data_IF_679133724101
#
_entry.id   IF_679133724101
#
_cell.length_a   1.000
_cell.length_b   1.000
_cell.length_c   1.000
_cell.angle_alpha   90.00
_cell.angle_beta   90.00
_cell.angle_gamma   90.00
#
_symmetry.space_group_name_H-M   'P 1'
#
loop_
_entity.id
_entity.type
_entity.pdbx_description
1 polymer ?
#
# COMPACT_ATOMS: atom_id res chain seq x y z
N UNK A 1 58.00 -6.53 -0.70
CA UNK A 1 57.82 -5.62 0.47
C UNK A 1 56.83 -5.74 1.17
N UNK A 2 56.71 -5.92 2.35
CA UNK A 2 55.96 -5.84 3.59
C UNK A 2 54.97 -5.88 3.74
N UNK A 3 53.62 -6.24 3.69
CA UNK A 3 53.48 -7.07 4.85
C UNK A 3 52.46 -6.03 6.36
N UNK A 4 51.12 -6.16 6.44
CA UNK A 4 50.79 -5.60 7.54
C UNK A 4 49.51 -6.15 7.97
N UNK A 5 49.65 -7.29 8.91
CA UNK A 5 48.84 -8.50 9.59
C UNK A 5 48.24 -7.62 10.67
N UNK A 6 46.77 -7.12 10.98
CA UNK A 6 46.63 -6.58 12.10
C UNK A 6 45.60 -7.73 12.60
N UNK A 7 45.96 -8.38 13.43
CA UNK A 7 44.90 -8.66 14.59
C UNK A 7 43.99 -8.10 15.22
N UNK A 8 42.69 -8.31 14.75
CA UNK A 8 41.36 -7.88 15.29
C UNK A 8 41.36 -9.29 16.27
N UNK A 9 41.80 -9.79 17.74
CA UNK A 9 41.20 -10.86 19.05
C UNK A 9 40.68 -9.40 19.82
N UNK A 10 39.77 -9.45 19.85
CA UNK A 10 38.80 -8.74 20.96
C UNK A 10 37.67 -9.42 21.37
N UNK A 11 37.57 -10.26 22.50
CA UNK A 11 36.83 -10.58 23.23
C UNK A 11 35.84 -9.35 23.48
N UNK A 12 34.54 -9.81 23.60
CA UNK A 12 33.85 -9.01 24.08
C UNK A 12 33.22 -10.12 25.41
N UNK A 13 33.49 -9.57 26.46
CA UNK A 13 32.54 -9.38 27.42
C UNK A 13 31.27 -8.91 27.63
N UNK A 14 30.43 -9.97 28.27
CA UNK A 14 28.86 -9.32 28.11
C UNK A 14 28.13 -9.39 29.34
N UNK A 15 29.02 -8.83 30.56
CA UNK A 15 28.52 -8.69 31.67
C UNK A 15 29.27 -7.18 32.09
N UNK A 16 29.01 -6.15 31.97
CA UNK A 16 29.14 -4.28 32.65
C UNK A 16 27.88 -3.84 32.22
N UNK A 17 26.62 -4.05 32.71
CA UNK A 17 25.71 -3.17 33.16
C UNK A 17 26.55 -1.97 33.69
N UNK A 18 26.25 -0.74 32.85
CA UNK A 18 26.48 0.66 33.63
C UNK A 18 25.24 0.93 34.79
N UNK A 19 26.74 0.92 35.68
CA UNK A 19 25.15 1.53 36.97
C UNK A 19 24.88 3.50 37.11
N UNK A 20 23.54 3.18 37.91
CA UNK A 20 23.21 4.60 38.40
C UNK A 20 22.95 5.81 37.77
N UNK A 21 21.96 5.44 36.69
CA UNK A 21 20.93 6.95 36.53
C UNK A 21 20.57 7.64 37.75
N UNK A 22 20.73 8.64 37.75
CA UNK A 22 19.79 9.47 39.32
C UNK A 22 18.40 9.58 38.85
N UNK A 23 17.87 8.05 40.47
CA UNK A 23 16.25 8.59 40.54
C UNK A 23 15.89 10.25 40.52
N UNK A 24 15.73 10.73 39.26
CA UNK A 24 14.71 11.63 39.55
C UNK A 24 13.29 11.36 39.26
N UNK A 25 12.96 11.38 40.58
CA UNK A 25 11.37 11.06 41.14
C UNK A 25 10.85 12.37 40.08
N UNK A 26 9.63 11.95 39.12
CA UNK A 26 8.75 12.05 38.64
C UNK A 26 7.55 11.88 39.84
N UNK A 27 6.84 13.03 40.30
CA UNK A 27 5.75 13.24 41.35
C UNK A 27 4.65 13.47 40.55
N UNK A 28 4.79 11.71 40.03
CA UNK A 28 3.08 11.97 39.96
C UNK A 28 2.01 11.17 40.80
N UNK A 29 1.72 12.41 41.68
CA UNK A 29 0.86 12.17 43.09
C UNK A 29 0.32 13.09 42.93
N UNK A 30 -1.00 12.73 42.07
CA UNK A 30 -2.46 14.07 42.16
C UNK A 30 -3.30 12.74 42.24
N UNK A 31 -4.53 12.74 42.79
CA UNK A 31 -5.36 11.95 42.40
C UNK A 31 -6.57 12.22 41.34
N UNK A 32 -6.67 11.15 40.04
CA UNK A 32 -7.78 11.91 38.65
C UNK A 32 -8.90 12.28 38.98
N UNK A 33 -8.82 12.38 40.46
CA UNK A 33 -10.68 12.80 41.46
C UNK A 33 -11.43 14.50 41.04
N UNK A 34 -10.42 15.28 40.44
CA UNK A 34 -10.72 16.99 40.38
C UNK A 34 -10.24 17.50 38.83
N UNK A 35 -10.33 17.05 37.69
CA UNK A 35 -10.43 17.42 36.58
C UNK A 35 -11.25 18.17 36.33
N UNK A 36 -12.39 19.51 36.07
CA UNK A 36 -13.18 19.76 35.56
C UNK A 36 -12.98 19.31 34.37
N UNK A 37 -14.32 18.85 34.03
CA UNK A 37 -14.36 18.73 32.28
C UNK A 37 -14.27 19.53 31.41
N UNK A 38 -13.07 19.37 30.72
CA UNK A 38 -12.89 20.11 29.51
C UNK A 38 -13.88 20.27 28.62
N UNK A 39 -14.22 21.92 28.49
CA UNK A 39 -15.28 22.43 27.75
C UNK A 39 -15.86 21.31 26.65
N UNK A 40 -16.96 21.31 26.27
CA UNK A 40 -17.54 20.61 25.19
C UNK A 40 -17.60 21.21 23.50
N UNK A 41 -16.88 21.91 23.60
CA UNK A 41 -16.65 22.21 22.01
C UNK A 41 -15.50 22.08 20.67
N UNK A 42 -15.11 20.78 21.78
CA UNK A 42 -14.49 20.10 20.08
C UNK A 42 -15.48 18.34 20.27
N UNK A 43 -16.12 18.50 19.31
CA UNK A 43 -16.36 16.88 18.68
C UNK A 43 -15.02 16.23 18.59
N UNK A 44 -14.65 15.63 19.75
CA UNK A 44 -13.91 14.68 19.77
C UNK A 44 -13.60 13.96 18.44
N UNK A 45 -12.58 14.19 18.01
CA UNK A 45 -11.95 12.67 16.87
C UNK A 45 -12.25 11.96 16.77
N UNK A 46 -12.79 10.83 16.27
CA UNK A 46 -12.95 9.78 16.52
C UNK A 46 -11.66 8.80 16.82
N UNK A 47 -10.31 9.56 15.82
CA UNK A 47 -9.18 8.55 15.66
C UNK A 47 -8.48 9.08 17.05
N UNK A 48 -9.18 10.36 18.07
CA UNK A 48 -8.63 10.58 19.29
C UNK A 48 -8.49 10.15 20.47
N UNK A 49 -10.42 9.41 20.63
CA UNK A 49 -11.49 8.89 21.67
C UNK A 49 -10.52 7.96 22.31
N UNK A 50 -10.54 7.95 23.28
CA UNK A 50 -10.35 6.50 24.30
C UNK A 50 -10.91 5.98 23.91
N UNK A 51 -10.45 4.38 24.00
CA UNK A 51 -11.24 2.98 23.43
C UNK A 51 -11.57 2.43 25.07
N UNK A 52 -13.06 2.20 25.29
CA UNK A 52 -13.06 1.63 26.75
C UNK A 52 -12.83 0.40 27.10
N UNK A 53 -12.66 -0.18 25.83
CA UNK A 53 -11.62 -1.59 25.98
C UNK A 53 -10.68 -1.70 26.49
N UNK A 54 -9.66 -0.52 26.11
CA UNK A 54 -8.33 -0.75 26.64
C UNK A 54 -8.16 0.56 28.06
N UNK A 55 -9.42 0.67 28.60
CA UNK A 55 -9.24 1.51 29.37
C UNK A 55 -7.78 1.78 30.78
N UNK A 56 -7.45 0.43 31.00
CA UNK A 56 -6.40 -0.31 31.85
C UNK A 56 -5.33 -1.07 30.86
N UNK A 57 -5.26 -0.69 30.05
CA UNK A 57 -4.56 -1.82 29.12
C UNK A 57 -2.67 -1.51 29.50
N UNK A 58 -2.25 -0.43 30.11
CA UNK A 58 -1.12 -0.33 31.13
C UNK A 58 -1.45 -1.42 32.59
N UNK A 59 -2.24 -1.53 33.25
CA UNK A 59 -2.24 -2.68 34.40
C UNK A 59 -2.33 -4.15 33.81
N UNK A 60 -2.39 -4.25 32.61
CA UNK A 60 -2.86 -5.57 32.28
C UNK A 60 -1.10 -6.36 32.15
N UNK A 61 -1.51 -7.90 32.53
CA UNK A 61 -0.30 -8.65 32.04
C UNK A 61 -0.40 -8.60 30.49
N UNK A 62 0.46 -9.09 29.92
CA UNK A 62 1.25 -8.69 28.60
C UNK A 62 0.00 -10.02 27.61
N UNK A 63 0.09 -11.42 28.24
CA UNK A 63 -1.46 -11.71 27.62
C UNK A 63 -2.69 -11.17 27.34
N UNK A 64 -3.10 -10.35 28.22
CA UNK A 64 -4.45 -9.40 28.28
C UNK A 64 -4.34 -8.39 27.13
N UNK A 65 -3.32 -8.19 27.27
CA UNK A 65 -2.85 -6.79 26.34
C UNK A 65 -2.90 -7.17 25.21
N UNK A 66 -2.25 -8.78 24.62
CA UNK A 66 -2.59 -9.27 23.52
C UNK A 66 -4.00 -9.18 23.16
N UNK A 67 -4.66 -10.58 23.91
CA UNK A 67 -5.85 -10.52 23.60
C UNK A 67 -6.98 -9.31 23.37
N UNK A 68 -6.64 -8.06 24.20
CA UNK A 68 -7.39 -6.60 23.93
C UNK A 68 -6.85 -6.23 22.58
N UNK A 69 -5.75 -6.02 21.89
CA UNK A 69 -5.52 -5.62 21.06
C UNK A 69 -5.86 -6.35 19.53
N UNK A 70 -6.06 -8.02 19.70
CA UNK A 70 -6.29 -8.83 19.08
C UNK A 70 -8.12 -8.63 19.07
N UNK A 71 -8.64 -8.85 19.94
CA UNK A 71 -9.97 -8.14 19.79
C UNK A 71 -10.20 -7.16 18.99
N UNK A 72 -9.70 -5.95 19.06
CA UNK A 72 -10.30 -5.00 18.34
C UNK A 72 -9.50 -4.89 16.61
N UNK A 73 -8.66 -5.69 16.88
CA UNK A 73 -8.62 -5.82 15.23
C UNK A 73 -9.22 -6.75 14.29
N UNK A 74 -9.86 -7.65 14.76
CA UNK A 74 -11.20 -8.36 14.52
C UNK A 74 -12.16 -7.37 14.22
N UNK A 75 -12.24 -5.90 14.30
CA UNK A 75 -13.48 -4.97 13.80
C UNK A 75 -12.71 -4.64 12.46
N UNK A 76 -11.82 -4.53 12.05
CA UNK A 76 -11.05 -3.87 10.50
C UNK A 76 -11.31 -4.25 9.43
N UNK A 77 -11.46 -5.84 9.61
CA UNK A 77 -12.02 -6.28 8.33
C UNK A 77 -13.31 -6.07 7.91
N UNK A 78 -14.24 -6.37 9.24
CA UNK A 78 -16.20 -5.92 8.64
C UNK A 78 -16.24 -4.42 8.55
N UNK A 79 -15.39 -3.53 9.23
CA UNK A 79 -15.46 -2.42 8.69
C UNK A 79 -15.02 -1.88 7.11
N UNK A 80 -14.08 -2.56 6.70
CA UNK A 80 -13.68 -2.07 5.47
C UNK A 80 -14.75 -3.43 4.66
N UNK A 81 -15.22 -3.90 4.74
CA UNK A 81 -16.19 -5.33 4.62
C UNK A 81 -17.54 -3.92 4.01
N UNK A 82 -17.72 -2.79 4.57
CA UNK A 82 -19.12 -2.35 4.72
C UNK A 82 -18.76 -1.07 3.70
N UNK A 83 -17.40 -0.60 3.05
CA UNK A 83 -16.88 0.35 2.14
C UNK A 83 -16.69 -0.99 0.95
N UNK A 84 -17.07 -1.63 0.74
CA UNK A 84 -16.77 -2.65 -0.71
C UNK A 84 -17.05 -2.04 -1.95
N UNK A 85 -18.61 -0.99 -1.93
CA UNK A 85 -19.25 -0.34 -3.01
C UNK A 85 -18.34 0.80 -3.03
N UNK A 86 -17.89 1.53 -2.37
CA UNK A 86 -16.85 2.46 -2.77
C UNK A 86 -15.69 2.18 -3.12
N UNK A 87 -15.22 1.19 -2.91
CA UNK A 87 -13.76 0.48 -3.16
C UNK A 87 -14.11 0.22 -4.81
N UNK A 88 -15.45 -0.76 -4.97
CA UNK A 88 -15.16 -1.02 -6.36
C UNK A 88 -15.51 0.32 -7.56
N UNK A 89 -16.04 1.47 -6.99
CA UNK A 89 -16.38 2.48 -8.08
C UNK A 89 -15.13 3.19 -8.48
N UNK A 90 -14.19 3.24 -6.94
CA UNK A 90 -12.85 3.97 -7.22
C UNK A 90 -11.45 2.45 -8.08
N UNK A 91 -11.97 1.48 -7.83
CA UNK A 91 -11.02 0.81 -8.87
C UNK A 91 -11.84 0.29 -10.63
N UNK A 92 -12.77 1.19 -10.43
CA UNK A 92 -13.62 1.32 -12.20
C UNK A 92 -12.76 2.64 -12.50
N UNK A 93 -12.90 3.59 -11.58
CA UNK A 93 -12.37 5.02 -12.02
C UNK A 93 -11.04 5.13 -12.39
N UNK A 94 -10.14 4.01 -11.20
CA UNK A 94 -8.52 3.82 -12.13
C UNK A 94 -7.86 3.21 -12.73
N UNK A 95 -9.24 2.33 -13.28
CA UNK A 95 -9.53 0.90 -14.74
C UNK A 95 -9.43 2.12 -15.57
N UNK A 96 -10.42 2.96 -15.59
CA UNK A 96 -10.34 4.20 -16.88
C UNK A 96 -9.45 5.09 -16.30
N UNK A 97 -8.68 5.80 -15.54
CA UNK A 97 -7.97 6.43 -16.01
C UNK A 97 -6.35 6.21 -16.60
N UNK A 98 -6.01 4.73 -15.87
CA UNK A 98 -4.81 3.96 -16.39
C UNK A 98 -4.92 3.55 -18.07
N UNK A 99 -6.48 3.18 -18.33
CA UNK A 99 -6.29 3.05 -20.05
C UNK A 99 -6.10 3.93 -20.52
N UNK A 100 -6.21 5.38 -20.34
CA UNK A 100 -6.77 6.53 -20.97
C UNK A 100 -5.05 7.13 -20.85
N UNK A 101 -3.37 6.52 -20.38
CA UNK A 101 -2.67 6.93 -20.28
C UNK A 101 -2.23 7.49 -18.95
N UNK A 102 -3.00 7.71 -17.88
CA UNK A 102 -3.22 8.26 -16.36
C UNK A 102 -2.39 7.21 -15.45
N UNK A 103 -2.25 7.45 -14.19
CA UNK A 103 -1.70 6.73 -13.00
C UNK A 103 -2.84 6.67 -11.77
N UNK A 104 -2.64 5.71 -11.02
CA UNK A 104 -2.90 5.77 -9.72
C UNK A 104 -1.90 6.53 -8.77
N UNK A 105 -2.09 7.34 -8.14
CA UNK A 105 -1.18 8.30 -7.61
C UNK A 105 -1.79 8.40 -5.48
N UNK A 106 -0.75 7.32 -4.80
CA UNK A 106 -1.61 7.58 -3.48
C UNK A 106 -0.98 8.80 -3.09
N UNK A 107 -1.28 9.48 -1.93
CA UNK A 107 -0.67 10.83 -1.23
C UNK A 107 -1.21 10.68 0.46
N UNK A 108 0.27 10.51 1.11
CA UNK A 108 -0.25 10.26 2.58
C UNK A 108 1.06 10.70 3.24
N UNK A 109 0.83 11.05 4.41
CA UNK A 109 1.93 11.34 5.48
C UNK A 109 2.19 10.30 6.22
N UNK A 110 3.28 10.27 7.40
CA UNK A 110 3.39 9.06 8.19
C UNK A 110 2.95 7.49 7.73
N UNK A 111 2.64 7.10 8.70
CA UNK A 111 1.99 5.71 8.95
C UNK A 111 0.99 5.37 7.26
N UNK A 112 0.08 6.57 6.66
CA UNK A 112 -0.70 6.32 5.74
C UNK A 112 0.13 6.62 4.45
N UNK A 113 0.86 7.45 4.64
CA UNK A 113 2.23 7.60 3.25
C UNK A 113 2.70 6.19 2.82
N UNK A 114 3.41 6.00 4.36
CA UNK A 114 4.19 4.80 4.02
C UNK A 114 3.67 3.60 3.56
N UNK A 115 2.28 3.52 3.89
CA UNK A 115 1.92 2.19 3.14
C UNK A 115 0.98 2.44 1.90
N UNK A 116 1.25 3.57 1.02
CA UNK A 116 0.65 3.98 -0.19
C UNK A 116 1.62 3.89 -0.30
N UNK A 117 3.33 3.92 -0.11
CA UNK A 117 4.56 3.30 -0.71
C UNK A 117 4.79 1.90 -0.85
N UNK A 118 4.48 1.74 0.12
CA UNK A 118 4.25 -0.31 0.07
C UNK A 118 3.36 -0.86 -1.09
N UNK A 119 2.37 -0.58 -0.95
CA UNK A 119 1.33 -1.07 -2.19
C UNK A 119 1.98 -0.76 -3.31
N UNK A 120 1.92 0.40 -3.58
CA UNK A 120 2.81 0.56 -5.30
C UNK A 120 4.15 0.45 -5.39
N UNK A 121 4.66 0.39 -4.60
CA UNK A 121 6.29 -0.56 -4.83
C UNK A 121 6.06 -1.93 -4.70
N UNK A 122 5.15 -2.94 -4.82
CA UNK A 122 4.98 -3.97 -4.78
C UNK A 122 4.29 -4.65 -6.02
N UNK A 123 3.73 -3.44 -6.90
CA UNK A 123 2.89 -3.41 -8.03
C UNK A 123 3.86 -3.90 -9.34
N UNK A 124 5.15 -2.84 -9.33
CA UNK A 124 5.98 -3.56 -10.17
C UNK A 124 6.60 -5.00 -9.97
N UNK A 125 6.63 -5.51 -9.64
CA UNK A 125 7.25 -7.02 -9.58
C UNK A 125 5.76 -8.00 -9.76
N UNK A 126 5.10 -7.43 -9.22
CA UNK A 126 4.03 -8.13 -9.34
C UNK A 126 2.93 -8.61 -10.81
N UNK A 127 2.85 -7.25 -11.13
CA UNK A 127 1.98 -6.89 -11.94
C UNK A 127 2.62 -6.43 -13.23
N UNK A 128 3.87 -5.90 -13.29
CA UNK A 128 5.27 -5.11 -14.21
C UNK A 128 4.34 -3.76 -15.10
N UNK A 129 4.17 -2.72 -13.98
CA UNK A 129 3.34 -2.17 -14.67
C UNK A 129 4.16 -0.69 -13.16
N UNK A 130 4.11 0.39 -14.12
CA UNK A 130 4.58 1.92 -13.24
C UNK A 130 3.19 2.43 -13.01
N UNK A 131 1.84 1.92 -13.55
CA UNK A 131 0.74 2.77 -13.54
C UNK A 131 0.27 2.98 -11.92
N UNK A 132 0.87 2.65 -10.97
CA UNK A 132 0.76 2.91 -9.50
C UNK A 132 2.19 3.77 -8.76
N UNK A 133 1.84 4.94 -8.43
CA UNK A 133 2.99 5.49 -7.79
C UNK A 133 2.63 5.68 -6.18
N UNK A 134 3.47 6.34 -5.81
CA UNK A 134 3.26 6.58 -4.41
C UNK A 134 3.86 8.27 -3.70
N UNK A 135 3.04 9.00 -3.17
CA UNK A 135 3.79 10.62 -2.76
C UNK A 135 4.17 10.63 -0.89
N UNK A 136 4.82 10.53 -0.64
CA UNK A 136 5.04 10.65 0.67
C UNK A 136 5.32 11.88 1.83
N UNK A 137 5.02 12.69 2.55
CA UNK A 137 5.92 13.83 3.03
C UNK A 137 6.51 13.19 3.31
N UNK A 138 8.20 14.30 3.46
CA UNK A 138 9.33 13.74 4.14
C UNK A 138 10.15 12.80 3.12
N UNK A 139 9.83 12.36 2.31
CA UNK A 139 10.61 11.11 1.29
C UNK A 139 11.78 11.56 0.75
N UNK A 140 13.09 10.62 0.86
CA UNK A 140 12.70 9.49 0.92
C UNK A 140 12.77 9.14 2.64
N UNK A 141 13.41 9.91 3.53
CA UNK A 141 13.85 9.85 5.00
C UNK A 141 12.69 9.70 5.69
N UNK A 142 11.27 10.00 4.94
CA UNK A 142 10.67 9.51 5.70
C UNK A 142 9.62 7.95 6.22
N UNK A 143 10.73 7.53 5.29
CA UNK A 143 10.75 5.93 4.82
C UNK A 143 10.84 5.34 5.96
N UNK A 144 11.81 5.36 6.80
CA UNK A 144 12.55 5.08 8.02
C UNK A 144 12.28 5.44 9.25
N UNK A 145 12.39 6.74 9.11
CA UNK A 145 12.12 7.34 10.82
C UNK A 145 11.02 8.48 10.12
N UNK A 146 10.38 8.86 11.79
CA UNK A 146 9.26 10.26 11.60
C UNK A 146 9.95 11.35 11.28
N UNK A 147 9.37 11.79 10.44
CA UNK A 147 9.86 13.35 10.12
C UNK A 147 8.89 14.55 10.00
N UNK A 148 8.67 15.22 11.53
CA UNK A 148 7.67 15.70 11.79
C UNK A 148 7.55 17.32 11.49
N UNK A 149 6.48 18.09 11.76
CA UNK A 149 5.94 19.18 11.09
C UNK A 149 5.70 19.18 9.21
N UNK A 150 6.05 18.32 8.82
CA UNK A 150 5.57 18.04 7.44
C UNK A 150 4.20 17.64 6.89
N UNK A 151 3.67 16.90 7.69
CA UNK A 151 2.15 16.61 7.61
C UNK A 151 1.57 18.00 7.31
N UNK A 152 2.03 18.94 8.48
CA UNK A 152 1.06 20.12 8.54
C UNK A 152 1.30 20.94 7.32
N UNK A 153 1.86 20.91 6.49
CA UNK A 153 2.02 22.28 5.23
C UNK A 153 0.94 21.45 4.15
N UNK A 154 0.64 22.04 3.82
CA UNK A 154 -0.55 22.51 2.93
C UNK A 154 0.33 22.30 1.49
N UNK A 155 1.41 23.32 1.49
CA UNK A 155 2.13 23.67 0.33
C UNK A 155 3.53 22.86 -0.18
N UNK A 156 3.38 21.75 0.84
CA UNK A 156 4.11 20.66 0.56
C UNK A 156 3.78 19.71 -0.19
N UNK A 157 2.35 19.66 -0.24
CA UNK A 157 1.63 18.17 -0.67
C UNK A 157 1.65 18.25 -2.42
N UNK A 158 0.82 19.76 -2.48
CA UNK A 158 1.07 20.55 -4.10
C UNK A 158 2.31 20.19 -4.62
N UNK A 159 3.08 20.77 -3.86
CA UNK A 159 4.60 20.99 -4.55
C UNK A 159 5.18 19.31 -4.73
N UNK A 160 4.81 18.07 -4.13
CA UNK A 160 5.39 17.18 -4.46
C UNK A 160 4.61 16.41 -5.35
N UNK A 161 2.83 16.52 -5.02
CA UNK A 161 2.35 16.37 -6.34
C UNK A 161 3.44 16.75 -7.87
N UNK A 162 3.24 17.94 -8.01
CA UNK A 162 3.62 18.77 -9.54
C UNK A 162 5.37 18.57 -9.37
N UNK A 163 6.35 17.82 -8.61
CA UNK A 163 7.27 17.12 -8.87
C UNK A 163 7.32 15.88 -9.66
N UNK A 164 6.07 15.01 -9.52
CA UNK A 164 6.13 13.75 -10.02
C UNK A 164 4.87 13.73 -11.71
N UNK A 165 4.61 15.58 -11.87
CA UNK A 165 4.46 15.35 -13.02
C UNK A 165 2.54 15.04 -13.10
N UNK A 166 1.81 15.39 -11.90
CA UNK A 166 0.45 14.78 -11.85
C UNK A 166 -0.31 15.66 -12.77
N UNK A 167 -1.34 15.26 -13.48
CA UNK A 167 -1.94 15.99 -14.15
C UNK A 167 -3.60 15.22 -14.22
N UNK A 168 -3.94 15.62 -15.26
CA UNK A 168 -5.48 15.46 -14.83
C UNK A 168 -6.24 14.29 -15.78
N UNK A 169 -4.92 13.54 -15.87
CA UNK A 169 -5.55 12.39 -16.59
C UNK A 169 -5.00 10.98 -15.18
N UNK A 170 -4.47 11.40 -14.11
CA UNK A 170 -4.09 11.08 -12.98
C UNK A 170 -5.23 10.66 -12.13
N UNK A 171 -5.63 10.10 -10.95
CA UNK A 171 -6.69 9.66 -10.02
C UNK A 171 -5.62 9.74 -8.80
N UNK A 172 -5.98 10.35 -7.97
CA UNK A 172 -5.17 10.53 -6.97
C UNK A 172 -6.41 9.95 -5.62
N UNK A 173 -5.65 9.27 -4.83
CA UNK A 173 -5.90 8.81 -3.40
C UNK A 173 -5.28 9.69 -2.37
N UNK A 174 -5.80 10.26 -1.86
CA UNK A 174 -5.45 10.88 -0.44
C UNK A 174 -5.70 10.13 0.57
N UNK A 175 -4.56 9.77 1.49
CA UNK A 175 -4.93 8.51 2.81
C UNK A 175 -4.32 9.25 3.54
N UNK A 176 -5.86 10.02 4.52
CA UNK A 176 -5.34 10.34 6.15
C UNK A 176 -6.66 9.63 7.08
N UNK A 177 -5.69 8.65 8.06
CA UNK A 177 -7.01 8.11 9.13
C UNK A 177 -7.95 9.31 9.36
N UNK A 178 -7.34 10.63 9.91
CA UNK A 178 -8.50 11.61 10.53
C UNK A 178 -8.76 12.28 9.07
N UNK A 179 -8.80 12.15 8.40
CA UNK A 179 -8.60 12.65 7.29
C UNK A 179 -8.61 14.43 7.10
N UNK A 180 -7.64 14.92 7.76
CA UNK A 180 -6.76 16.48 8.41
C UNK A 180 -6.09 16.34 8.12
N UNK A 181 -4.91 15.93 7.80
CA UNK A 181 -3.10 16.09 7.30
C UNK A 181 -3.52 17.16 6.60
N UNK A 182 -2.93 18.53 6.96
CA UNK A 182 -2.68 19.39 5.85
C UNK A 182 -1.87 19.34 4.71
N UNK A 183 -1.34 18.38 4.67
CA UNK A 183 -0.33 17.82 3.33
C UNK A 183 -1.50 17.06 2.50
N UNK A 184 -1.81 16.13 2.95
CA UNK A 184 -2.73 15.48 2.34
C UNK A 184 -3.99 16.55 1.51
N UNK A 185 -4.97 17.57 2.40
CA UNK A 185 -5.65 18.26 1.67
C UNK A 185 -4.81 19.32 0.87
N UNK A 186 -4.16 19.80 1.12
CA UNK A 186 -3.02 20.59 -0.40
C UNK A 186 -2.47 19.60 -1.77
N UNK A 187 -2.37 18.83 -1.02
CA UNK A 187 -2.57 17.88 -2.60
C UNK A 187 -3.74 17.65 -3.55
N UNK A 188 -4.99 17.29 -2.59
CA UNK A 188 -6.06 16.84 -2.85
C UNK A 188 -6.93 18.64 -3.67
N UNK A 189 -6.35 19.69 -3.33
CA UNK A 189 -6.88 20.53 -3.25
C UNK A 189 -6.21 21.26 -5.19
N UNK A 190 -4.34 20.79 -5.10
CA UNK A 190 -4.28 20.71 -6.34
C UNK A 190 -4.85 20.10 -7.64
N UNK A 191 -5.10 18.52 -7.05
CA UNK A 191 -5.80 17.78 -8.04
C UNK A 191 -6.74 18.31 -8.54
N UNK A 192 -7.74 19.00 -7.67
CA UNK A 192 -8.91 19.55 -7.88
C UNK A 192 -8.77 20.91 -8.91
N UNK A 193 -7.81 21.61 -8.97
CA UNK A 193 -7.08 22.49 -9.59
C UNK A 193 -7.11 22.14 -10.86
N UNK A 194 -6.59 21.04 -11.12
CA UNK A 194 -6.54 19.83 -12.48
C UNK A 194 -7.12 19.31 -13.06
N UNK A 195 -8.40 19.33 -12.48
CA UNK A 195 -9.73 18.57 -12.87
C UNK A 195 -8.85 17.24 -13.04
N UNK A 196 -8.42 16.94 -12.00
CA UNK A 196 -8.00 15.52 -12.17
C UNK A 196 -8.89 14.71 -11.04
N UNK A 197 -9.52 13.35 -10.79
CA UNK A 197 -10.19 12.58 -9.70
C UNK A 197 -9.44 12.32 -8.85
N UNK A 198 -10.25 12.27 -7.50
CA UNK A 198 -10.09 11.94 -6.04
C UNK A 198 -10.56 11.24 -5.29
N UNK A 199 -10.18 10.16 -4.71
CA UNK A 199 -10.39 9.40 -3.83
C UNK A 199 -9.99 9.84 -2.38
N UNK A 200 -10.76 9.88 -1.46
CA UNK A 200 -10.39 9.98 -0.24
C UNK A 200 -10.34 8.66 0.60
N UNK A 201 -9.29 8.83 0.97
CA UNK A 201 -9.37 7.30 2.05
C UNK A 201 -9.42 7.28 3.55
N UNK A 202 -9.85 7.32 4.45
CA UNK A 202 -9.94 8.21 5.53
C UNK A 202 -10.71 6.91 6.88
N UNK A 203 -10.11 6.74 8.05
CA UNK A 203 -10.93 6.29 8.60
C UNK A 203 -12.24 7.15 9.69
N UNK A 204 -12.51 8.36 9.71
CA UNK A 204 -13.49 9.41 10.06
C UNK A 204 -14.40 9.97 9.47
N UNK A 205 -15.49 9.58 9.64
CA UNK A 205 -16.66 10.01 8.84
C UNK A 205 -16.65 11.37 8.49
N UNK A 206 -16.63 12.20 9.49
CA UNK A 206 -16.43 13.68 9.62
C UNK A 206 -15.53 14.64 8.98
N UNK A 207 -14.48 13.69 7.95
CA UNK A 207 -13.38 14.37 7.59
C UNK A 207 -13.61 14.97 6.66
N UNK A 208 -12.59 16.54 7.11
CA UNK A 208 -12.85 17.16 5.85
C UNK A 208 -12.30 17.03 4.53
N UNK A 209 -11.35 16.47 4.17
CA UNK A 209 -10.99 15.62 3.11
C UNK A 209 -12.16 15.24 2.07
N UNK A 210 -13.20 14.58 2.79
CA UNK A 210 -14.19 14.44 2.12
C UNK A 210 -15.10 15.17 1.07
N UNK A 211 -14.66 16.56 1.69
CA UNK A 211 -15.53 17.26 0.19
C UNK A 211 -14.81 17.83 -0.35
N UNK A 212 -13.54 17.72 -0.90
CA UNK A 212 -12.85 17.40 -1.95
C UNK A 212 -12.47 15.99 -3.25
N UNK A 213 -13.38 15.07 -2.48
CA UNK A 213 -13.08 13.56 -3.25
C UNK A 213 -14.52 13.49 -4.01
N UNK A 214 -14.40 12.65 -4.93
CA UNK A 214 -15.11 12.46 -6.58
C UNK A 214 -15.90 10.76 -5.36
N UNK A 215 -15.11 10.36 -4.89
CA UNK A 215 -15.69 8.86 -3.92
C UNK A 215 -14.47 8.68 -2.28
N UNK A 216 -15.33 8.44 -1.48
CA UNK A 216 -15.11 8.84 -0.46
C UNK A 216 -14.89 6.97 0.37
N UNK A 217 -14.08 6.84 0.72
CA UNK A 217 -13.44 5.33 1.40
C UNK A 217 -13.36 5.49 2.80
N UNK A 218 -14.46 5.24 3.74
CA UNK A 218 -14.13 5.33 5.04
C UNK A 218 -14.74 3.81 5.84
N UNK A 219 -13.96 3.33 6.19
CA UNK A 219 -13.55 1.45 7.12
C UNK A 219 -13.68 2.85 8.45
N UNK A 220 -14.54 2.95 9.70
CA UNK A 220 -15.17 3.05 10.25
C UNK A 220 -14.45 2.36 11.71
N UNK A 221 -13.53 2.21 11.93
CA UNK A 221 -12.60 1.41 12.73
C UNK A 221 -12.72 1.63 14.41
N UNK A 222 -13.22 2.80 14.66
CA UNK A 222 -13.45 3.04 16.12
C UNK A 222 -12.32 3.56 16.52
N UNK A 223 -12.56 4.16 17.96
CA UNK A 223 -10.97 4.75 18.68
C UNK A 223 -9.57 3.56 19.07
N UNK A 224 -8.30 3.41 18.85
CA UNK A 224 -7.33 3.18 19.12
C UNK A 224 -7.53 2.07 20.21
N UNK A 225 -6.39 1.42 20.27
CA UNK A 225 -6.30 0.79 21.56
C UNK A 225 -5.39 2.02 22.51
N UNK A 226 -4.33 2.32 21.37
CA UNK A 226 -3.49 3.12 22.13
C UNK A 226 -4.20 4.82 21.83
N UNK A 227 -4.91 5.33 21.86
CA UNK A 227 -5.93 6.81 21.60
C UNK A 227 -4.57 7.71 21.01
N UNK A 228 -5.19 7.71 19.42
CA UNK A 228 -4.31 8.63 18.68
C UNK A 228 -3.15 7.86 17.87
N UNK A 229 -3.11 6.86 18.42
CA UNK A 229 -2.40 5.83 17.47
C UNK A 229 -2.49 5.18 16.11
N UNK A 230 -3.42 6.00 15.24
CA UNK A 230 -4.14 5.79 14.05
C UNK A 230 -2.92 4.34 13.08
N UNK A 231 -1.75 4.09 13.08
CA UNK A 231 -0.97 2.93 12.74
C UNK A 231 -1.67 2.20 13.08
N UNK A 232 -2.40 1.49 14.17
CA UNK A 232 -3.06 0.51 14.05
C UNK A 232 -4.20 -0.04 13.66
N UNK A 233 -5.61 0.26 13.98
CA UNK A 233 -6.21 -0.51 13.58
C UNK A 233 -6.83 0.45 12.20
N UNK A 234 -6.42 1.39 11.83
CA UNK A 234 -6.59 2.74 10.74
C UNK A 234 -5.46 2.33 10.06
N UNK A 235 -4.52 1.91 10.19
CA UNK A 235 -3.56 2.09 9.36
C UNK A 235 -3.52 0.44 8.87
N UNK A 236 -4.13 -0.70 9.44
CA UNK A 236 -4.50 -2.25 8.52
C UNK A 236 -5.82 -1.83 7.98
N UNK A 237 -6.80 -0.93 8.31
CA UNK A 237 -7.91 -0.95 7.24
C UNK A 237 -7.53 -0.11 5.86
N UNK A 238 -6.12 1.04 6.00
CA UNK A 238 -6.11 1.56 4.80
C UNK A 238 -5.13 0.59 3.95
N UNK A 239 -4.26 -0.02 4.41
CA UNK A 239 -3.20 -1.43 3.86
C UNK A 239 -4.80 -2.63 2.94
N UNK A 240 -5.55 -2.71 3.79
CA UNK A 240 -6.68 -3.59 3.16
C UNK A 240 -7.26 -2.97 1.70
N UNK A 241 -7.45 -1.86 2.11
CA UNK A 241 -8.48 -1.06 1.56
C UNK A 241 -7.53 -0.57 -0.17
N UNK A 242 -6.08 -0.50 0.14
CA UNK A 242 -4.88 -0.14 -0.96
C UNK A 242 -4.51 -1.41 -2.16
N UNK A 243 -4.40 -2.44 -1.01
CA UNK A 243 -4.54 -3.44 -1.61
C UNK A 243 -5.37 -4.20 -2.49
N UNK A 244 -7.07 -3.90 -1.83
CA UNK A 244 -8.01 -3.74 -2.77
C UNK A 244 -7.91 -3.02 -3.86
N UNK A 245 -8.08 -1.96 -3.91
CA UNK A 245 -7.64 -0.79 -5.32
C UNK A 245 -6.78 -1.05 -6.10
N UNK A 246 -5.25 -1.54 -5.75
CA UNK A 246 -4.51 -2.12 -6.40
C UNK A 246 -4.52 -3.38 -7.28
N UNK A 247 -4.80 -4.24 -6.86
CA UNK A 247 -4.85 -5.68 -7.07
C UNK A 247 -6.42 -5.99 -8.10
N UNK A 248 -7.35 -5.49 -7.85
CA UNK A 248 -8.38 -5.32 -8.34
C UNK A 248 -8.32 -4.36 -9.47
N UNK A 249 -7.76 -3.39 -9.97
CA UNK A 249 -7.68 -2.67 -11.06
C UNK A 249 -6.85 -3.18 -11.81
N UNK A 250 -5.38 -3.75 -11.40
CA UNK A 250 -4.63 -5.21 -12.19
C UNK A 250 -5.40 -6.17 -12.90
N UNK A 251 -6.31 -6.72 -12.22
CA UNK A 251 -6.92 -7.41 -12.64
C UNK A 251 -8.04 -7.39 -13.79
N UNK A 252 -8.62 -5.87 -13.20
CA UNK A 252 -9.67 -5.45 -14.66
C UNK A 252 -9.05 -4.73 -15.46
N UNK A 253 -7.41 -4.60 -15.43
CA UNK A 253 -6.73 -4.33 -16.52
C UNK A 253 -5.90 -5.37 -17.45
N UNK A 254 -6.23 -6.79 -17.00
CA UNK A 254 -5.66 -8.14 -18.03
C UNK A 254 -4.65 -8.49 -17.28
N UNK A 255 -3.97 -8.11 -16.44
CA UNK A 255 -2.47 -8.29 -15.80
C UNK A 255 -2.45 -9.92 -15.42
N UNK A 256 -3.32 -10.35 -15.03
CA UNK A 256 -3.71 -11.63 -14.25
C UNK A 256 -4.45 -12.41 -14.98
N UNK A 257 -4.13 -13.90 -15.01
CA UNK A 257 -4.57 -14.69 -15.56
C UNK A 257 -5.80 -16.11 -14.34
N UNK A 258 -6.72 -15.88 -14.24
CA UNK A 258 -7.31 -16.81 -13.15
C UNK A 258 -6.79 -15.76 -11.92
N UNK A 259 -6.30 -16.61 -11.30
CA UNK A 259 -5.48 -16.23 -9.84
C UNK A 259 -3.87 -16.01 -10.35
N UNK A 260 -3.20 -16.07 -11.25
CA UNK A 260 -1.75 -15.96 -11.36
C UNK A 260 -1.36 -14.90 -12.30
N UNK A 261 -0.22 -14.51 -11.20
CA UNK A 261 0.58 -13.12 -11.83
C UNK A 261 1.16 -13.22 -13.31
N UNK A 262 0.64 -13.23 -14.54
CA UNK A 262 1.42 -12.98 -15.25
C UNK A 262 2.00 -12.30 -16.28
N UNK A 263 2.26 -11.02 -15.47
CA UNK A 263 2.89 -10.00 -15.94
C UNK A 263 3.76 -10.15 -15.15
N UNK A 264 4.77 -11.02 -14.15
CA UNK A 264 5.82 -10.86 -13.62
C UNK A 264 6.83 -9.97 -14.55
N UNK A 265 7.44 -9.70 -13.56
CA UNK A 265 9.03 -9.11 -13.96
C UNK A 265 10.04 -10.13 -13.54
N UNK A 266 10.49 -10.94 -14.58
CA UNK A 266 11.64 -12.05 -13.88
C UNK A 266 12.94 -11.51 -13.66
N UNK A 267 12.88 -11.00 -12.38
CA UNK A 267 14.01 -9.71 -12.10
C UNK A 267 14.99 -10.67 -11.41
N UNK A 268 14.42 -12.21 -10.30
CA UNK A 268 15.47 -12.86 -9.45
C UNK A 268 14.96 -14.59 -9.82
N UNK A 269 15.91 -15.17 -9.04
CA UNK A 269 15.47 -16.80 -9.50
C UNK A 269 14.31 -17.63 -8.89
N UNK A 270 13.78 -16.85 -7.56
CA UNK A 270 12.23 -17.09 -7.52
C UNK A 270 10.87 -16.74 -8.33
N UNK A 271 11.01 -15.42 -8.86
CA UNK A 271 10.29 -14.73 -9.77
C UNK A 271 10.63 -15.62 -11.29
N UNK A 272 11.76 -15.90 -11.68
CA UNK A 272 11.60 -17.30 -12.83
C UNK A 272 11.27 -18.72 -12.70
N UNK A 273 11.76 -19.22 -11.25
CA UNK A 273 11.30 -20.70 -11.23
C UNK A 273 9.54 -20.39 -10.96
N UNK A 274 8.87 -19.04 -10.66
CA UNK A 274 7.26 -18.49 -10.84
C UNK A 274 6.69 -19.09 -12.10
N UNK A 275 7.61 -18.10 -12.71
CA UNK A 275 7.28 -18.14 -14.48
C UNK A 275 7.62 -19.30 -15.16
N UNK A 276 8.56 -20.11 -15.04
CA UNK A 276 8.43 -21.33 -15.53
C UNK A 276 7.44 -22.81 -14.82
N UNK A 277 7.02 -22.41 -13.93
CA UNK A 277 6.15 -23.38 -13.44
C UNK A 277 4.40 -22.98 -13.97
N UNK A 278 3.82 -21.49 -13.81
CA UNK A 278 3.09 -21.26 -14.57
C UNK A 278 3.10 -21.73 -15.89
N UNK A 279 3.81 -21.57 -16.63
CA UNK A 279 4.15 -21.96 -18.08
C UNK A 279 3.63 -23.85 -18.08
N UNK A 280 4.76 -24.22 -17.79
CA UNK A 280 4.78 -25.68 -17.74
C UNK A 280 2.72 -26.02 -17.15
N UNK A 281 2.13 -24.82 -16.03
CA UNK A 281 1.66 -25.53 -16.07
C UNK A 281 0.14 -25.22 -16.77
N UNK A 282 0.36 -24.21 -17.48
CA UNK A 282 -0.61 -23.87 -18.59
C UNK A 282 -0.53 -24.13 -20.30
N UNK A 283 0.39 -24.63 -20.47
CA UNK A 283 1.10 -25.39 -21.76
C UNK A 283 1.04 -26.43 -21.65
N UNK A 284 1.32 -27.54 -20.46
CA UNK A 284 1.60 -28.83 -20.56
C UNK A 284 3.38 -29.31 -21.42
N UNK A 285 4.21 -28.15 -21.37
CA UNK A 285 5.41 -28.06 -21.41
C UNK A 285 6.22 -28.39 -20.47
N UNK A 286 7.06 -29.33 -20.84
CA UNK A 286 8.32 -29.57 -19.83
C UNK A 286 8.79 -28.79 -19.91
N UNK A 287 9.72 -28.64 -18.19
CA UNK A 287 10.75 -27.39 -17.65
C UNK A 287 11.88 -27.22 -18.28
N UNK A 288 12.35 -27.81 -19.22
CA UNK A 288 13.40 -27.44 -20.12
C UNK A 288 12.64 -26.47 -21.46
N UNK A 289 11.65 -26.82 -22.11
CA UNK A 289 10.67 -26.56 -22.84
C UNK A 289 10.74 -24.61 -22.19
N UNK A 290 9.77 -24.57 -21.22
CA UNK A 290 9.62 -23.83 -20.54
C UNK A 290 10.58 -23.18 -20.39
N UNK A 291 11.98 -23.14 -20.16
CA UNK A 291 13.18 -22.22 -19.75
C UNK A 291 13.57 -21.72 -20.61
N UNK A 292 13.69 -22.38 -22.08
CA UNK A 292 13.52 -22.26 -23.53
C UNK A 292 12.81 -20.64 -23.56
N UNK A 293 11.51 -21.33 -23.89
CA UNK A 293 10.60 -20.54 -24.35
C UNK A 293 10.51 -18.92 -23.37
N UNK A 294 11.28 -19.17 -22.07
CA UNK A 294 11.25 -17.70 -20.92
C UNK A 294 12.15 -17.20 -22.06
N UNK A 295 13.61 -17.83 -22.20
CA UNK A 295 14.71 -16.99 -22.89
C UNK A 295 14.69 -16.42 -24.03
N UNK A 296 13.69 -17.04 -24.88
CA UNK A 296 13.48 -16.89 -26.49
C UNK A 296 12.16 -15.82 -26.22
N UNK A 297 11.85 -15.65 -25.27
CA UNK A 297 11.01 -14.40 -25.38
C UNK A 297 11.50 -13.15 -24.45
N UNK A 298 12.93 -12.74 -24.18
CA UNK A 298 13.82 -12.03 -23.54
C UNK A 298 13.16 -12.15 -21.89
N UNK A 299 12.77 -13.30 -21.41
CA UNK A 299 11.85 -12.80 -20.32
C UNK A 299 10.67 -12.36 -20.21
N UNK A 300 10.03 -12.65 -21.46
CA UNK A 300 7.94 -12.05 -21.05
C UNK A 300 7.49 -13.11 -21.11
N UNK A 301 6.65 -13.18 -19.72
CA UNK A 301 5.76 -14.66 -19.80
C UNK A 301 5.11 -14.42 -20.70
N UNK A 302 4.17 -13.76 -20.49
CA UNK A 302 2.96 -13.54 -21.53
C UNK A 302 3.10 -13.68 -22.97
N UNK A 303 4.42 -13.14 -23.77
CA UNK A 303 5.10 -13.77 -24.83
C UNK A 303 5.21 -15.52 -25.01
N UNK A 304 6.27 -16.00 -24.00
CA UNK A 304 6.44 -16.86 -23.73
C UNK A 304 5.45 -18.03 -24.08
N UNK A 305 4.11 -17.74 -23.20
CA UNK A 305 2.79 -18.32 -23.63
C UNK A 305 1.95 -18.77 -24.31
N UNK A 306 2.17 -17.46 -24.82
CA UNK A 306 1.56 -17.33 -26.84
C UNK A 306 2.53 -18.50 -27.78
N UNK A 307 3.88 -17.97 -27.46
CA UNK A 307 4.79 -19.07 -28.14
C UNK A 307 4.62 -20.34 -28.33
N UNK A 308 4.34 -21.04 -27.05
CA UNK A 308 4.43 -21.96 -26.89
C UNK A 308 3.10 -22.42 -27.58
N UNK A 309 1.72 -21.99 -26.72
CA UNK A 309 0.10 -22.49 -27.19
C UNK A 309 0.12 -22.39 -28.64
N UNK A 310 0.33 -20.89 -29.33
CA UNK A 310 0.09 -21.04 -30.95
C UNK A 310 1.19 -21.38 -31.46
N UNK A 311 2.35 -21.97 -31.09
CA UNK A 311 3.82 -21.95 -31.96
C UNK A 311 3.87 -21.08 -33.21
N UNK A 312 3.67 -20.03 -32.28
CA UNK A 312 4.28 -18.73 -33.14
C UNK A 312 5.73 -18.23 -32.83
N UNK A 313 6.01 -17.19 -33.70
CA UNK A 313 7.32 -16.45 -32.95
C UNK A 313 7.30 -15.56 -32.79
N UNK A 314 8.31 -14.95 -31.52
CA UNK A 314 8.38 -13.85 -30.54
C UNK A 314 7.68 -12.30 -30.81
N UNK A 315 8.09 -12.01 -32.11
CA UNK A 315 7.44 -11.03 -33.15
C UNK A 315 5.78 -11.33 -33.12
N UNK A 316 5.62 -12.10 -33.83
CA UNK A 316 3.99 -12.33 -34.22
C UNK A 316 3.27 -12.46 -32.40
N UNK A 317 4.03 -13.20 -31.26
CA UNK A 317 3.37 -12.96 -30.07
C UNK A 317 2.83 -11.82 -29.58
N UNK A 318 4.56 -10.98 -29.45
CA UNK A 318 4.65 -9.34 -29.62
C UNK A 318 3.54 -8.66 -30.02
N UNK A 319 3.23 -8.73 -30.91
CA UNK A 319 2.42 -8.31 -31.96
C UNK A 319 0.31 -8.15 -31.60
N UNK A 320 0.62 -9.30 -30.91
CA UNK A 320 -1.03 -10.01 -30.77
C UNK A 320 -1.03 -9.61 -29.13
N UNK A 321 -0.71 -9.10 -28.48
CA UNK A 321 -0.43 -8.72 -27.08
C UNK A 321 -0.84 -7.20 -27.09
N UNK A 322 0.09 -6.75 -28.13
CA UNK A 322 -0.33 -5.10 -28.37
C UNK A 322 -1.67 -4.71 -28.86
N UNK A 323 -1.90 -5.53 -29.88
CA UNK A 323 -3.03 -5.21 -30.06
C UNK A 323 -4.64 -5.44 -29.56
N UNK A 324 -4.15 -5.83 -28.18
CA UNK A 324 -5.71 -6.22 -27.22
C UNK A 324 -5.19 -5.61 -25.77
N UNK A 325 -6.28 -4.82 -25.28
CA UNK A 325 -5.69 -4.10 -24.15
C UNK A 325 -5.82 -5.43 -22.90
N UNK A 326 -6.10 -6.16 -23.23
CA UNK A 326 -6.33 -7.29 -22.03
C UNK A 326 -5.37 -8.37 -22.27
N UNK A 327 -3.99 -8.47 -21.80
CA UNK A 327 -3.03 -9.77 -21.89
C UNK A 327 -3.97 -11.13 -21.41
N UNK A 328 -4.52 -10.95 -20.65
CA UNK A 328 -5.60 -11.88 -19.92
C UNK A 328 -6.74 -12.50 -20.81
N UNK A 329 -7.27 -12.15 -21.78
CA UNK A 329 -8.32 -12.04 -22.53
C UNK A 329 -7.92 -12.71 -24.28
N UNK A 330 -6.43 -12.55 -24.33
CA UNK A 330 -5.33 -13.23 -25.35
C UNK A 330 -5.16 -14.50 -24.95
N UNK A 331 -4.68 -14.47 -23.87
CA UNK A 331 -3.93 -15.72 -23.56
C UNK A 331 -5.18 -16.82 -22.66
N UNK A 332 -6.17 -16.51 -22.37
CA UNK A 332 -7.47 -16.92 -22.45
C UNK A 332 -7.80 -17.89 -23.41
N UNK A 333 -8.34 -16.97 -25.00
CA UNK A 333 -8.92 -17.28 -26.30
C UNK A 333 -7.18 -18.47 -26.58
N UNK A 334 -6.11 -18.75 -26.48
CA UNK A 334 -5.13 -19.33 -27.10
C UNK A 334 -5.11 -20.16 -25.86
N UNK A 335 -5.83 -20.31 -25.10
CA UNK A 335 -5.59 -21.59 -23.71
C UNK A 335 -6.82 -23.11 -24.69
N UNK A 336 -7.75 -21.19 -24.81
CA UNK A 336 -9.02 -22.49 -25.44
C UNK A 336 -9.00 -22.88 -26.62
N UNK A 337 -8.27 -22.80 -27.45
CA UNK A 337 -7.62 -23.09 -29.29
C UNK A 337 -7.07 -24.12 -28.93
N UNK A 338 -5.95 -24.54 -27.59
CA UNK A 338 -4.81 -25.43 -27.44
C UNK A 338 -5.30 -26.61 -26.96
N UNK A 339 -6.76 -26.54 -25.94
CA UNK A 339 -7.07 -27.73 -25.55
C UNK A 339 -8.40 -28.17 -26.41
N UNK A 340 -8.85 -27.76 -27.50
CA UNK A 340 -10.05 -27.74 -28.11
C UNK A 340 -9.35 -28.35 -29.66
#
# INVERSE_FOLDING_TARGET
MPGVRENLGGNLDADRVPGDLPRRLFAWGMPIANRKPLNNKSRERITERTNPAAASLDMQPTQEILRIINREDHRVAPAVRRTLPQIARAVDMAVAAIRNGGRLVYLGAGTSGRLGVLDASECAPTFGTSSIAAVLAGAPAALWRSVEGLEDSLELGARDLTKIHFNKRDVLVGISASGRAPYVLGGMRLARRRRAKIIALTCNPEAPMAGLADIVICPVVGPEVIAGSSRMKAGTAQKLVLNMLSTATMVRLGRVLSNRMINVQLTNQKLWNRAEGILTNLTGATKAQAGKALKDSRRNLPVALLMVLKKITRAKASAQLQEEPSIAAVLRRAIKEANG
#
